data_IF_967331284169
#
_entry.id   IF_967331284169
#
_cell.length_a   1.000
_cell.length_b   1.000
_cell.length_c   1.000
_cell.angle_alpha   90.00
_cell.angle_beta   90.00
_cell.angle_gamma   90.00
#
_symmetry.space_group_name_H-M   'P 1'
#
loop_
_entity.id
_entity.type
_entity.pdbx_description
1 polymer ?
#
# COMPACT_ATOMS: atom_id res chain seq x y z
N UNK A 1 -16.18 -15.27 -20.28
CA UNK A 1 -16.59 -14.36 -20.41
C UNK A 1 -15.55 -13.55 -19.56
N UNK A 2 -15.13 -12.43 -19.66
CA UNK A 2 -13.98 -11.56 -18.70
C UNK A 2 -14.35 -10.86 -18.15
N UNK A 3 -14.12 -10.93 -16.62
CA UNK A 3 -14.46 -9.86 -15.74
C UNK A 3 -14.47 -8.91 -15.89
N UNK A 4 -14.82 -7.45 -15.78
CA UNK A 4 -14.32 -6.51 -15.54
C UNK A 4 -14.24 -5.62 -14.51
N UNK A 5 -13.18 -5.17 -14.09
CA UNK A 5 -12.83 -5.02 -13.18
C UNK A 5 -12.35 -2.78 -13.22
N UNK A 6 -13.05 -2.15 -13.01
CA UNK A 6 -12.76 -0.77 -12.93
C UNK A 6 -11.91 -0.41 -11.92
N UNK A 7 -10.74 -0.16 -12.48
CA UNK A 7 -8.90 0.45 -11.80
C UNK A 7 -9.57 1.94 -10.83
N UNK A 8 -8.80 2.06 -10.02
CA UNK A 8 -8.78 3.60 -9.03
C UNK A 8 -8.72 4.56 -10.14
N UNK A 9 -7.89 4.79 -10.92
CA UNK A 9 -7.66 5.57 -12.11
C UNK A 9 -8.91 6.37 -12.71
N UNK A 10 -10.14 5.68 -12.69
CA UNK A 10 -11.14 6.00 -12.54
C UNK A 10 -11.84 7.34 -12.01
N UNK A 11 -10.77 7.05 -10.72
CA UNK A 11 -11.77 8.41 -9.57
C UNK A 11 -13.01 7.97 -8.78
N UNK A 12 -13.13 7.34 -8.85
CA UNK A 12 -14.70 6.52 -7.90
C UNK A 12 -14.38 6.89 -6.54
N UNK A 13 -15.44 7.77 -6.45
CA UNK A 13 -15.19 8.82 -5.25
C UNK A 13 -17.41 8.98 -4.63
N UNK A 14 -17.95 7.78 -5.31
CA UNK A 14 -19.36 7.98 -5.00
C UNK A 14 -19.69 6.87 -5.27
N UNK A 15 -21.25 6.49 -5.30
CA UNK A 15 -21.79 5.52 -5.24
C UNK A 15 -22.95 5.86 -6.58
N UNK A 16 -23.05 7.09 -7.51
CA UNK A 16 -23.30 7.31 -8.57
C UNK A 16 -22.96 6.85 -9.62
N UNK A 17 -21.68 7.21 -9.44
CA UNK A 17 -20.06 6.64 -10.56
C UNK A 17 -19.96 5.18 -10.57
N UNK A 18 -20.17 4.73 -9.52
CA UNK A 18 -19.78 3.35 -8.98
C UNK A 18 -20.96 2.43 -9.90
N UNK A 19 -22.41 2.71 -9.86
CA UNK A 19 -23.69 2.04 -10.29
C UNK A 19 -23.69 2.42 -11.79
N UNK A 20 -23.19 3.47 -12.13
CA UNK A 20 -22.92 3.58 -13.84
C UNK A 20 -22.12 2.62 -14.43
N UNK A 21 -20.67 2.47 -13.74
CA UNK A 21 -19.90 1.32 -13.76
C UNK A 21 -20.24 -0.10 -13.90
N UNK A 22 -21.16 -0.37 -13.26
CA UNK A 22 -21.96 -1.63 -12.76
C UNK A 22 -23.20 -1.49 -13.85
N UNK A 23 -23.62 -0.95 -14.02
CA UNK A 23 -25.09 -0.83 -15.23
C UNK A 23 -24.11 -1.09 -16.48
N UNK A 24 -22.55 -0.82 -16.87
CA UNK A 24 -21.70 -0.72 -18.18
C UNK A 24 -21.70 -1.88 -18.05
N UNK A 25 -21.58 -2.81 -17.13
CA UNK A 25 -20.94 -4.05 -16.88
C UNK A 25 -19.95 -4.42 -15.97
N UNK A 26 -18.98 -3.75 -15.54
CA UNK A 26 -18.22 -3.35 -14.43
C UNK A 26 -18.93 -4.92 -12.97
N UNK A 27 -17.67 -5.77 -12.66
CA UNK A 27 -18.06 -6.60 -11.53
C UNK A 27 -17.54 -6.30 -10.66
N UNK A 28 -16.40 -4.93 -10.47
CA UNK A 28 -15.57 -4.66 -9.41
C UNK A 28 -15.12 -3.22 -9.88
N UNK A 29 -15.42 -2.42 -9.07
CA UNK A 29 -14.87 -1.03 -8.77
C UNK A 29 -13.67 -0.62 -7.45
N UNK A 30 -12.77 -0.53 -8.09
CA UNK A 30 -11.38 -0.15 -6.99
C UNK A 30 -12.05 1.14 -6.72
N UNK A 31 -12.45 1.90 -5.39
CA UNK A 31 -12.25 3.19 -5.26
C UNK A 31 -11.35 3.82 -4.68
N UNK A 32 -11.10 5.30 -4.63
CA UNK A 32 -10.31 6.23 -4.51
C UNK A 32 -9.68 6.30 -3.42
N UNK A 33 -8.44 6.59 -3.14
CA UNK A 33 -7.52 6.30 -1.54
C UNK A 33 -7.95 7.22 -0.55
N UNK A 34 -9.03 8.34 -1.32
CA UNK A 34 -8.87 9.87 -0.70
C UNK A 34 -10.27 9.59 0.40
N UNK A 35 -11.26 8.58 0.08
CA UNK A 35 -12.37 7.99 1.15
C UNK A 35 -12.22 7.84 2.56
N UNK A 36 -13.28 7.99 3.30
CA UNK A 36 -13.31 7.67 4.49
C UNK A 36 -13.88 6.23 4.85
N UNK A 37 -14.25 5.83 5.78
CA UNK A 37 -14.99 4.67 5.80
C UNK A 37 -16.32 5.15 6.20
N UNK A 38 -16.97 5.91 6.77
CA UNK A 38 -18.11 6.33 6.77
C UNK A 38 -18.47 6.24 4.47
N UNK A 39 -17.45 7.10 3.97
CA UNK A 39 -17.85 7.02 2.76
C UNK A 39 -18.09 6.03 1.98
N UNK A 40 -17.40 4.60 2.05
CA UNK A 40 -17.19 3.53 1.45
C UNK A 40 -18.38 2.96 2.12
N UNK A 41 -18.86 3.03 3.14
CA UNK A 41 -20.25 2.31 3.66
C UNK A 41 -21.13 2.98 2.88
N UNK A 42 -21.27 4.29 2.84
CA UNK A 42 -22.38 4.75 2.05
C UNK A 42 -22.46 4.66 0.87
N UNK A 43 -21.02 4.27 -0.15
CA UNK A 43 -20.84 3.91 -1.80
C UNK A 43 -21.63 2.36 -1.65
N UNK A 44 -21.40 1.36 -0.65
CA UNK A 44 -21.67 -0.42 -0.36
C UNK A 44 -23.16 -0.18 -0.16
N UNK A 45 -23.94 0.66 0.56
CA UNK A 45 -25.37 0.83 1.39
C UNK A 45 -26.11 0.55 -0.37
N UNK A 46 -25.25 2.03 -1.56
CA UNK A 46 -26.44 2.34 -2.25
C UNK A 46 -26.21 1.40 -3.78
N UNK A 47 -25.47 0.51 -3.23
CA UNK A 47 -24.50 -0.20 -4.58
C UNK A 47 -25.27 -1.46 -4.65
N UNK A 48 -25.39 -2.43 -5.86
CA UNK A 48 -25.82 -3.70 -5.75
C UNK A 48 -25.07 -5.01 -5.15
N UNK A 49 -25.62 -5.73 -4.59
CA UNK A 49 -25.18 -6.27 -3.21
C UNK A 49 -23.95 -7.53 -4.13
N UNK A 50 -24.21 -7.96 -5.62
CA UNK A 50 -23.37 -8.38 -6.12
C UNK A 50 -22.52 -7.47 -6.45
N UNK A 51 -22.13 -6.54 -6.92
CA UNK A 51 -20.90 -5.10 -6.97
C UNK A 51 -19.74 -5.94 -5.99
N UNK A 52 -18.58 -6.28 -6.63
CA UNK A 52 -17.42 -5.60 -5.72
C UNK A 52 -16.85 -4.81 -5.26
N UNK A 53 -16.76 -4.02 -4.27
CA UNK A 53 -15.58 -3.27 -4.33
C UNK A 53 -14.37 -3.81 -3.48
N UNK A 54 -13.33 -2.86 -3.49
CA UNK A 54 -12.34 -2.88 -3.89
C UNK A 54 -11.63 -1.43 -3.30
N UNK A 55 -10.77 -1.56 -1.85
CA UNK A 55 -10.18 -0.36 -1.47
C UNK A 55 -8.46 -1.00 -1.31
N UNK A 56 -7.50 0.00 -1.74
CA UNK A 56 -6.23 -0.13 -1.29
C UNK A 56 -6.18 -0.21 0.58
N UNK A 57 -5.28 -1.16 0.82
CA UNK A 57 -4.96 -1.17 2.32
C UNK A 57 -3.50 -1.43 2.70
N UNK A 58 -2.98 -0.94 1.91
CA UNK A 58 -1.34 -1.50 1.98
C UNK A 58 -0.35 -0.49 0.86
N UNK A 59 0.47 -0.32 1.33
CA UNK A 59 1.64 0.16 0.58
C UNK A 59 1.53 1.77 0.03
N UNK A 60 2.25 2.29 -0.93
CA UNK A 60 2.23 3.65 -1.20
C UNK A 60 0.99 4.46 -1.48
N UNK A 61 1.19 5.58 -0.66
CA UNK A 61 -0.22 6.51 -0.87
C UNK A 61 0.83 7.89 -1.97
N UNK A 62 -0.59 8.13 -2.67
CA UNK A 62 0.09 9.24 -3.91
C UNK A 62 -0.36 10.71 -3.17
N UNK A 63 0.29 11.44 -3.99
CA UNK A 63 0.57 12.95 -3.26
C UNK A 63 -0.67 13.81 -4.30
N UNK A 64 -1.15 12.66 -5.65
CA UNK A 64 -1.88 13.29 -6.36
C UNK A 64 -3.21 12.62 -6.12
N UNK A 65 -4.58 13.20 -6.30
CA UNK A 65 -5.80 12.43 -6.26
C UNK A 65 -5.99 11.44 -7.19
N UNK A 66 -6.57 10.30 -7.21
CA UNK A 66 -6.39 9.21 -7.42
C UNK A 66 -7.07 9.77 -9.37
N UNK A 67 -5.79 9.16 -10.42
CA UNK A 67 -5.73 9.11 -11.19
C UNK A 67 -5.77 10.37 -12.00
N UNK A 68 -5.45 11.37 -11.55
CA UNK A 68 -4.92 13.01 -11.65
C UNK A 68 -3.68 13.46 -11.60
N UNK A 69 -2.88 12.33 -11.70
CA UNK A 69 -1.41 12.93 -11.37
C UNK A 69 -0.54 13.34 -12.61
N UNK A 70 -0.07 14.06 -13.23
CA UNK A 70 0.68 14.61 -14.11
C UNK A 70 2.21 14.71 -13.94
N UNK A 71 2.96 14.47 -12.85
CA UNK A 71 4.10 14.71 -12.44
C UNK A 71 4.75 13.75 -13.31
N UNK A 72 4.57 12.56 -13.06
CA UNK A 72 5.60 11.48 -13.80
C UNK A 72 5.62 11.96 -15.58
N UNK A 73 4.33 11.98 -16.38
CA UNK A 73 4.39 12.81 -17.38
C UNK A 73 5.17 13.96 -17.57
N UNK A 74 5.44 14.45 -16.47
CA UNK A 74 6.04 16.17 -17.37
C UNK A 74 7.57 15.75 -16.84
N UNK A 75 7.85 15.11 -15.91
CA UNK A 75 9.20 14.83 -15.11
C UNK A 75 10.18 13.80 -16.20
N UNK A 76 9.31 12.67 -16.74
CA UNK A 76 9.88 11.92 -17.21
C UNK A 76 9.55 10.49 -18.14
N UNK A 77 8.28 11.72 -18.74
CA UNK A 77 7.63 11.04 -19.97
C UNK A 77 6.80 9.85 -19.74
N UNK A 78 6.33 9.39 -18.80
CA UNK A 78 5.83 8.15 -18.49
C UNK A 78 4.44 8.49 -17.61
N UNK A 79 3.24 8.29 -18.37
CA UNK A 79 1.75 8.50 -17.81
C UNK A 79 1.80 7.27 -16.00
N UNK A 80 1.77 8.49 -15.30
CA UNK A 80 1.28 7.73 -13.77
C UNK A 80 0.37 7.17 -14.01
N UNK A 81 -0.92 7.61 -14.73
CA UNK A 81 -2.34 7.45 -14.43
C UNK A 81 -2.68 6.17 -15.60
N UNK A 82 -1.83 5.51 -16.41
CA UNK A 82 -1.73 4.57 -16.72
C UNK A 82 -0.54 3.44 -16.56
N UNK A 83 -0.27 4.00 -15.41
CA UNK A 83 0.55 2.62 -14.57
C UNK A 83 1.74 2.47 -14.56
N UNK A 84 2.47 3.83 -15.30
CA UNK A 84 3.96 4.19 -15.81
C UNK A 84 4.44 5.35 -14.37
N UNK A 85 4.20 5.55 -13.30
CA UNK A 85 4.28 5.73 -12.91
C UNK A 85 5.61 5.96 -12.17
N UNK A 86 6.59 6.58 -12.21
CA UNK A 86 8.20 6.59 -11.89
C UNK A 86 8.49 7.29 -10.70
N UNK A 87 6.86 7.80 -9.95
CA UNK A 87 7.41 8.36 -8.43
C UNK A 87 7.66 9.35 -8.27
N UNK A 88 8.04 10.03 -8.97
CA UNK A 88 9.16 11.48 -8.86
C UNK A 88 8.58 12.21 -7.59
N UNK A 89 7.06 12.02 -7.31
CA UNK A 89 6.74 12.91 -6.02
C UNK A 89 8.12 12.50 -4.84
N UNK A 90 8.38 11.23 -4.91
CA UNK A 90 8.81 10.64 -3.69
C UNK A 90 10.79 10.99 -4.02
N UNK A 91 11.33 12.15 -5.42
CA UNK A 91 12.59 12.25 -5.11
C UNK A 91 12.72 13.95 -4.47
N UNK A 92 14.47 13.64 -4.01
CA UNK A 92 14.44 14.67 -3.41
C UNK A 92 14.35 16.35 -4.20
N UNK A 93 13.92 17.04 -3.98
CA UNK A 93 13.89 18.62 -4.40
C UNK A 93 14.51 19.68 -3.83
N UNK A 94 15.19 20.40 -4.56
CA UNK A 94 15.43 22.00 -3.69
C UNK A 94 14.56 22.87 -4.98
N UNK A 95 13.80 23.89 -4.29
CA UNK A 95 13.87 25.13 -5.09
C UNK A 95 15.05 26.25 -5.54
N UNK A 96 15.51 26.68 -6.71
CA UNK A 96 16.42 27.43 -7.22
C UNK A 96 15.83 28.75 -7.60
N UNK A 97 15.74 30.00 -7.08
CA UNK A 97 15.08 31.28 -8.19
C UNK A 97 16.30 31.73 -9.09
N UNK A 98 15.74 32.22 -10.34
CA UNK A 98 16.38 32.42 -11.38
C UNK A 98 17.66 33.11 -10.89
N UNK A 99 17.36 34.09 -10.70
CA UNK A 99 18.13 35.19 -10.06
C UNK A 99 19.30 34.74 -9.02
N UNK A 100 19.28 33.71 -8.04
CA UNK A 100 19.77 33.42 -7.37
C UNK A 100 20.65 31.64 -7.64
N UNK A 101 21.26 31.57 -8.81
CA UNK A 101 21.97 30.68 -9.12
C UNK A 101 23.02 29.81 -7.97
N UNK A 102 22.83 28.66 -7.82
CA UNK A 102 23.52 28.12 -6.65
C UNK A 102 23.11 27.92 -5.22
N UNK A 103 22.16 28.75 -4.67
CA UNK A 103 21.28 28.27 -3.79
C UNK A 103 20.06 27.74 -3.80
N UNK A 104 19.72 26.36 -2.87
CA UNK A 104 19.39 25.77 -3.31
C UNK A 104 18.42 26.11 -1.96
N UNK A 105 17.02 26.09 -2.04
CA UNK A 105 16.20 26.11 -0.87
C UNK A 105 15.24 24.68 -0.80
N UNK A 106 15.66 23.93 0.26
CA UNK A 106 15.23 22.51 0.45
C UNK A 106 13.05 23.01 1.07
N UNK A 107 12.71 21.70 0.43
CA UNK A 107 11.22 21.88 0.25
C UNK A 107 10.34 20.86 1.37
N UNK A 108 10.08 21.91 2.62
CA UNK A 108 9.42 21.16 3.73
C UNK A 108 8.10 21.91 3.90
N UNK A 109 7.32 20.95 4.78
CA UNK A 109 5.57 21.68 4.64
C UNK A 109 5.85 22.01 6.42
N UNK A 110 4.89 22.69 6.79
CA UNK A 110 4.83 22.95 8.25
C UNK A 110 2.85 23.22 8.17
N UNK A 111 2.84 23.63 9.47
CA UNK A 111 1.15 23.95 9.76
C UNK A 111 0.13 24.91 8.90
N UNK A 112 1.15 25.41 7.79
CA UNK A 112 1.05 26.54 7.04
C UNK A 112 0.52 26.64 5.13
N UNK A 113 1.42 25.62 5.09
CA UNK A 113 1.26 24.96 3.77
C UNK A 113 2.31 23.52 3.08
N UNK A 114 1.61 23.57 2.02
CA UNK A 114 2.45 21.64 1.69
C UNK A 114 4.00 22.40 0.68
N UNK A 115 4.61 21.62 1.08
CA UNK A 115 5.90 21.93 0.35
C UNK A 115 6.56 20.54 -0.29
N UNK A 116 5.47 19.77 -0.73
CA UNK A 116 6.30 18.46 -1.43
C UNK A 116 7.08 17.47 -0.77
N UNK A 117 6.27 16.47 -0.96
CA UNK A 117 6.30 15.30 -1.45
C UNK A 117 7.02 13.86 -0.61
N UNK A 118 6.54 13.72 0.45
CA UNK A 118 6.51 12.32 1.47
C UNK A 118 5.96 11.99 2.18
N UNK A 119 4.34 11.04 1.03
CA UNK A 119 3.57 10.78 1.56
C UNK A 119 4.26 9.45 2.40
N UNK A 120 3.23 9.05 3.63
CA UNK A 120 3.64 7.87 4.46
C UNK A 120 3.01 6.60 3.65
N UNK A 121 3.62 5.02 3.86
CA UNK A 121 2.93 4.75 3.10
C UNK A 121 1.36 4.17 3.93
N UNK A 122 0.71 3.26 3.47
CA UNK A 122 -0.67 3.53 3.81
C UNK A 122 -0.15 1.72 4.40
N UNK A 123 -0.98 1.70 6.18
CA UNK A 123 -1.30 0.01 6.35
C UNK A 123 -2.78 0.12 6.89
N UNK A 124 -3.11 -1.06 7.04
CA UNK A 124 -4.75 -1.23 7.67
C UNK A 124 -4.71 -2.45 8.40
N UNK A 125 -3.93 -2.82 8.00
CA UNK A 125 -4.11 -4.66 8.37
C UNK A 125 -4.64 -4.55 10.30
N UNK A 126 -4.45 -3.54 10.95
CA UNK A 126 -5.12 -3.48 11.95
C UNK A 126 -6.58 -3.52 12.29
N UNK A 127 -7.33 -3.37 10.70
CA UNK A 127 -8.64 -2.73 10.69
C UNK A 127 -9.16 -2.76 9.47
N UNK A 128 -8.94 -4.39 9.48
CA UNK A 128 -9.51 -5.35 8.81
C UNK A 128 -10.74 -5.45 8.55
N UNK A 129 -11.60 -5.61 10.30
CA UNK A 129 -12.53 -5.94 10.67
C UNK A 129 -13.51 -4.18 10.29
N UNK A 130 -12.89 -3.27 10.27
CA UNK A 130 -13.89 -1.89 10.16
C UNK A 130 -14.02 -1.76 8.13
N UNK A 131 -12.95 -2.24 7.52
CA UNK A 131 -12.86 -2.46 6.20
C UNK A 131 -14.00 -3.20 5.96
N UNK A 132 -14.16 -4.49 6.51
CA UNK A 132 -15.51 -5.21 6.47
C UNK A 132 -16.48 -4.94 6.70
N UNK A 133 -16.37 -4.64 7.77
CA UNK A 133 -18.43 -3.68 8.35
C UNK A 133 -18.52 -2.74 7.07
N UNK A 134 -17.61 -2.08 6.75
CA UNK A 134 -18.23 -0.82 5.54
C UNK A 134 -18.30 -1.38 4.14
N UNK A 135 -18.08 -3.00 4.53
CA UNK A 135 -18.37 -3.81 2.98
C UNK A 135 -17.84 -3.81 2.19
N UNK A 136 -16.29 -3.68 2.32
CA UNK A 136 -15.04 -3.84 1.45
C UNK A 136 -15.21 -5.39 0.99
N UNK A 137 -14.97 -6.18 0.06
CA UNK A 137 -14.86 -6.79 -0.90
C UNK A 137 -13.35 -8.03 -1.53
N UNK A 138 -12.64 -7.05 -1.62
CA UNK A 138 -11.68 -7.07 -1.62
C UNK A 138 -10.30 -5.96 -0.90
N UNK A 139 -9.53 -6.67 -0.80
CA UNK A 139 -7.87 -5.92 -0.56
C UNK A 139 -7.37 -5.63 -1.63
N UNK A 140 -6.79 -4.75 -1.78
CA UNK A 140 -5.52 -4.16 -2.75
C UNK A 140 -4.45 -3.76 -1.92
N UNK A 141 -3.14 -4.29 -2.05
CA UNK A 141 -2.11 -3.86 -1.98
C UNK A 141 -1.06 -3.35 -3.18
N UNK A 142 -0.52 -2.13 -2.78
CA UNK A 142 0.33 -1.68 -4.03
C UNK A 142 1.91 -2.30 -3.57
N UNK A 143 2.29 -2.71 -4.51
CA UNK A 143 3.86 -3.65 -4.79
C UNK A 143 4.17 -3.68 -5.72
N UNK A 144 3.75 -2.49 -7.30
CA UNK A 144 4.15 -2.84 -8.08
C UNK A 144 6.29 -1.94 -8.38
N UNK A 145 6.33 -1.03 -7.68
CA UNK A 145 7.76 -0.56 -7.89
C UNK A 145 8.47 -1.19 -6.47
N UNK A 146 7.67 -2.47 -5.38
CA UNK A 146 8.49 -3.21 -4.72
C UNK A 146 9.71 -4.65 -4.98
N UNK A 147 10.34 -5.16 -4.28
CA UNK A 147 10.70 -6.26 -4.47
C UNK A 147 9.84 -7.41 -4.63
N UNK A 148 10.16 -8.86 -4.94
CA UNK A 148 9.34 -9.72 -4.59
C UNK A 148 9.38 -10.38 -3.07
N UNK A 149 10.37 -9.60 -2.24
CA UNK A 149 10.08 -10.10 -0.97
C UNK A 149 8.93 -9.04 -0.51
N UNK A 150 9.41 -7.72 -0.92
CA UNK A 150 7.83 -6.99 0.06
C UNK A 150 6.50 -7.39 -0.31
N UNK A 151 6.27 -8.01 -1.53
CA UNK A 151 4.86 -8.72 -2.26
C UNK A 151 4.52 -9.94 -1.25
N UNK A 152 5.77 -10.63 -0.50
CA UNK A 152 5.53 -11.74 -0.57
C UNK A 152 5.31 -11.54 1.71
N UNK A 153 5.97 -10.76 1.93
CA UNK A 153 6.30 -10.57 3.15
C UNK A 153 4.35 -10.21 3.46
N UNK A 154 4.37 -8.89 3.07
CA UNK A 154 2.95 -8.00 2.99
C UNK A 154 1.62 -8.93 3.22
N UNK A 155 2.05 -9.37 1.47
CA UNK A 155 0.58 -10.10 1.22
C UNK A 155 0.61 -11.61 2.34
N UNK A 156 1.35 -12.20 2.54
CA UNK A 156 1.24 -13.04 3.87
C UNK A 156 0.44 -13.17 5.20
N UNK A 157 1.16 -11.89 5.70
CA UNK A 157 0.41 -10.92 6.44
C UNK A 157 -0.80 -10.77 6.23
N UNK A 158 -1.13 -9.81 4.97
CA UNK A 158 -2.20 -9.66 5.12
C UNK A 158 -3.19 -11.25 4.88
N UNK A 159 -2.71 -12.28 4.59
CA UNK A 159 -3.33 -13.53 4.28
C UNK A 159 -3.70 -13.54 5.89
N UNK A 160 -2.77 -13.99 6.49
CA UNK A 160 -2.88 -14.64 8.00
C UNK A 160 -3.81 -13.65 8.78
N UNK A 161 -4.08 -11.78 8.34
CA UNK A 161 -4.48 -11.44 8.70
C UNK A 161 -6.41 -11.57 8.56
N UNK A 162 -6.69 -11.82 7.45
CA UNK A 162 -8.03 -12.16 6.79
C UNK A 162 -8.29 -13.56 7.54
N UNK A 163 -7.72 -14.39 7.26
CA UNK A 163 -7.88 -15.87 7.89
C UNK A 163 -8.50 -15.71 9.56
N UNK A 164 -7.35 -14.75 10.09
CA UNK A 164 -8.43 -14.24 12.02
C UNK A 164 -9.37 -13.65 11.50
N UNK A 165 -9.55 -12.95 10.81
CA UNK A 165 -10.82 -11.39 10.48
C UNK A 165 -12.19 -13.22 10.16
N UNK A 166 -12.03 -14.08 9.25
CA UNK A 166 -12.85 -15.07 8.83
C UNK A 166 -13.34 -15.61 10.13
N UNK A 167 -12.39 -16.09 10.63
CA UNK A 167 -12.64 -17.32 12.33
C UNK A 167 -13.27 -16.25 13.22
N UNK A 168 -13.25 -15.05 13.58
CA UNK A 168 -14.12 -14.08 14.27
C UNK A 168 -14.26 -12.78 14.27
N UNK A 169 -15.08 -12.63 12.95
CA UNK A 169 -15.06 -11.36 12.51
C UNK A 169 -15.93 -10.23 13.49
N UNK A 170 -16.22 -10.57 14.82
CA UNK A 170 -17.20 -9.74 16.36
C UNK A 170 -15.39 -9.09 16.56
N UNK A 171 -14.72 -9.88 17.18
CA UNK A 171 -13.90 -9.86 17.97
C UNK A 171 -12.22 -10.02 17.25
N UNK A 172 -12.19 -9.30 16.03
CA UNK A 172 -10.89 -8.81 15.04
C UNK A 172 -9.68 -8.12 16.27
N UNK A 173 -8.92 -9.22 16.74
CA UNK A 173 -7.45 -9.14 17.22
C UNK A 173 -6.70 -9.56 16.44
N UNK A 174 -5.59 -8.64 15.85
CA UNK A 174 -4.30 -8.65 15.55
C UNK A 174 -3.16 -9.36 16.27
N UNK A 175 -2.77 -10.57 16.06
CA UNK A 175 -1.50 -10.89 16.82
C UNK A 175 -0.31 -9.83 16.36
N UNK A 176 0.44 -10.06 17.44
CA UNK A 176 1.86 -8.88 17.48
C UNK A 176 2.80 -9.32 16.41
N UNK A 177 2.83 -10.53 16.45
CA UNK A 177 3.55 -12.00 15.19
C UNK A 177 3.15 -11.73 13.70
N UNK A 178 2.08 -11.22 13.53
CA UNK A 178 1.55 -10.77 12.56
C UNK A 178 1.68 -9.37 12.30
N UNK A 179 1.27 -7.84 13.00
CA UNK A 179 1.44 -6.78 13.01
C UNK A 179 2.93 -6.72 12.74
N UNK A 180 4.07 -7.52 13.21
CA UNK A 180 5.39 -7.25 13.07
C UNK A 180 5.96 -7.47 11.84
N UNK A 181 5.42 -8.60 11.04
CA UNK A 181 5.70 -8.92 9.51
C UNK A 181 5.76 -7.75 8.66
N UNK A 182 4.88 -6.96 9.00
CA UNK A 182 4.85 -5.46 7.76
C UNK A 182 6.27 -4.64 7.86
N UNK A 183 6.69 -4.91 9.67
CA UNK A 183 7.59 -3.52 9.65
C UNK A 183 9.00 -4.27 9.13
N UNK A 184 9.08 -5.67 8.53
CA UNK A 184 10.28 -6.46 7.98
C UNK A 184 10.57 -5.78 6.48
N UNK A 185 9.65 -5.54 5.92
CA UNK A 185 10.03 -4.56 4.60
C UNK A 185 10.41 -4.00 4.12
N UNK A 186 11.41 -2.88 3.31
CA UNK A 186 11.09 -1.81 3.01
C UNK A 186 9.87 -0.79 3.03
N UNK A 187 10.13 -0.06 3.91
CA UNK A 187 8.89 0.82 4.29
C UNK A 187 8.68 2.15 4.75
N UNK A 188 8.29 2.95 4.52
CA UNK A 188 8.19 4.20 5.62
C UNK A 188 7.28 4.43 6.41
N UNK A 189 7.52 5.15 7.28
CA UNK A 189 6.20 5.39 8.34
C UNK A 189 4.46 4.77 7.79
N UNK A 190 3.75 4.01 8.89
CA UNK A 190 2.33 3.96 8.19
C UNK A 190 2.02 5.07 8.91
N UNK A 191 0.78 4.86 8.13
CA UNK A 191 -0.56 5.83 8.48
C UNK A 191 -1.84 4.39 7.84
N UNK A 192 -3.04 4.68 8.36
CA UNK A 192 -4.22 4.43 7.79
C UNK A 192 -4.90 5.48 6.79
N UNK A 193 -4.03 6.25 5.92
CA UNK A 193 -4.69 6.72 4.92
C UNK A 193 -5.59 8.10 5.19
N UNK A 194 -6.98 8.37 4.40
CA UNK A 194 -8.06 8.68 4.60
C UNK A 194 -9.23 8.51 5.66
N UNK A 195 -8.91 6.99 5.89
CA UNK A 195 -10.27 5.84 6.30
C UNK A 195 -11.02 6.58 7.24
N UNK A 196 -9.73 7.44 8.56
CA UNK A 196 -10.45 7.84 9.66
C UNK A 196 -10.42 9.36 9.37
N UNK A 197 -10.23 9.95 8.37
CA UNK A 197 -10.73 11.44 8.69
C UNK A 197 -9.59 11.89 7.82
N UNK A 198 -9.46 13.26 7.62
CA UNK A 198 -8.47 14.06 6.83
C UNK A 198 -7.42 13.72 7.75
N UNK A 199 -6.14 13.46 6.85
CA UNK A 199 -4.60 12.88 7.03
C UNK A 199 -3.99 14.43 8.01
N UNK A 200 -4.49 15.13 8.21
CA UNK A 200 -4.12 16.69 9.09
C UNK A 200 -3.26 15.71 10.26
N UNK A 201 -3.91 14.58 10.82
CA UNK A 201 -3.31 13.82 11.86
C UNK A 201 -1.76 12.84 10.88
N UNK A 202 -2.30 12.31 9.53
CA UNK A 202 -1.20 11.64 8.95
C UNK A 202 -0.50 12.17 8.33
N UNK A 203 0.49 13.11 9.26
CA UNK A 203 1.60 14.07 8.43
C UNK A 203 2.44 13.54 7.76
N UNK A 204 2.85 14.25 6.28
CA UNK A 204 4.20 14.22 5.67
C UNK A 204 5.63 14.09 6.52
N UNK A 205 6.03 13.11 6.06
CA UNK A 205 7.26 12.96 6.55
C UNK A 205 8.25 13.96 6.11
N UNK A 206 9.27 14.97 7.35
CA UNK A 206 9.79 15.95 6.72
C UNK A 206 11.31 15.88 7.24
N UNK A 207 12.01 14.42 8.02
CA UNK A 207 13.45 14.90 8.59
C UNK A 207 14.01 13.80 7.47
N UNK A 208 13.31 12.89 7.03
CA UNK A 208 14.38 11.79 6.04
C UNK A 208 13.33 11.10 5.17
N UNK A 209 14.11 11.29 3.75
CA UNK A 209 12.70 10.56 2.58
C UNK A 209 13.43 8.93 2.76
N UNK A 210 14.30 8.53 3.83
CA UNK A 210 14.69 7.82 3.83
C UNK A 210 13.49 6.01 4.30
N UNK A 211 13.65 4.93 3.57
CA UNK A 211 13.11 4.08 4.09
C UNK A 211 13.79 3.17 5.26
N UNK A 212 12.91 2.90 5.87
CA UNK A 212 13.26 2.05 6.69
C UNK A 212 13.35 0.32 6.45
N UNK A 213 14.56 -0.10 6.64
CA UNK A 213 15.17 -1.43 6.48
C UNK A 213 15.53 -2.23 7.82
N UNK A 214 14.56 -3.07 8.00
CA UNK A 214 15.32 -3.72 9.19
C UNK A 214 15.55 -5.30 9.05
N UNK A 215 15.32 -6.10 7.68
CA UNK A 215 15.37 -6.96 7.35
C UNK A 215 16.19 -7.04 5.78
N UNK A 216 17.18 -8.06 5.43
CA UNK A 216 17.33 -8.17 4.20
C UNK A 216 16.89 -9.85 3.27
N UNK A 217 16.69 -9.32 2.31
CA UNK A 217 16.46 -11.18 1.93
C UNK A 217 17.88 -11.86 1.49
N UNK A 218 18.05 -12.90 2.36
CA UNK A 218 19.57 -13.57 2.59
C UNK A 218 19.81 -14.90 1.25
N UNK A 219 18.45 -15.18 0.99
CA UNK A 219 18.59 -16.18 0.12
C UNK A 219 17.14 -16.40 -0.40
N UNK A 220 16.84 -17.55 -1.78
CA UNK A 220 15.34 -17.82 -2.07
C UNK A 220 15.65 -19.56 -1.82
N UNK A 221 14.91 -20.15 -1.30
CA UNK A 221 14.40 -21.48 -1.18
C UNK A 221 14.20 -22.28 -2.35
N UNK A 222 15.07 -23.33 -2.90
CA UNK A 222 14.62 -23.94 -4.00
C UNK A 222 14.50 -24.90 -3.63
N UNK A 223 14.30 -26.20 -2.41
CA UNK A 223 13.81 -27.32 -2.70
C UNK A 223 14.01 -27.69 -0.85
N UNK A 224 13.40 -28.91 -0.42
CA UNK A 224 13.96 -29.26 0.80
C UNK A 224 13.70 -30.88 0.71
N UNK A 225 15.14 -31.44 1.16
CA UNK A 225 14.86 -32.60 0.66
C UNK A 225 15.93 -33.16 1.78
N UNK A 226 15.34 -34.72 2.66
CA UNK A 226 16.23 -35.32 3.85
C UNK A 226 16.57 -34.64 4.75
N UNK A 227 15.06 -33.40 5.07
CA UNK A 227 15.49 -32.04 6.16
C UNK A 227 16.58 -31.47 5.84
N UNK A 228 16.99 -30.86 4.89
CA UNK A 228 18.12 -30.08 4.47
C UNK A 228 17.27 -29.30 3.00
N UNK A 229 17.54 -27.70 3.43
CA UNK A 229 16.72 -26.95 2.50
C UNK A 229 18.29 -26.41 1.78
N UNK A 230 17.90 -26.30 0.46
CA UNK A 230 18.77 -25.81 -0.45
C UNK A 230 18.11 -24.66 -1.47
N UNK A 231 19.16 -23.67 -1.14
CA UNK A 231 18.55 -22.14 -1.26
C UNK A 231 19.68 -21.41 -2.33
N UNK A 232 19.11 -20.57 -3.11
CA UNK A 232 19.97 -20.04 -3.91
C UNK A 232 20.25 -18.50 -3.22
N UNK A 233 21.38 -17.98 -2.86
CA UNK A 233 21.93 -17.26 -1.87
C UNK A 233 21.92 -15.67 -2.75
N UNK A 234 21.45 -14.49 -2.62
CA UNK A 234 21.07 -13.49 -3.01
C UNK A 234 21.57 -12.44 -2.07
N UNK A 235 22.39 -12.70 -0.41
CA UNK A 235 22.82 -11.75 -0.11
C UNK A 235 23.60 -12.20 1.05
N UNK A 236 24.88 -11.90 1.25
CA UNK A 236 25.95 -12.15 2.33
C UNK A 236 25.26 -12.55 3.63
N UNK A 237 25.37 -13.86 3.86
CA UNK A 237 25.03 -14.02 4.97
C UNK A 237 26.05 -14.94 6.03
N UNK A 238 26.47 -15.38 7.01
CA UNK A 238 27.52 -16.13 7.85
C UNK A 238 27.09 -17.69 8.46
N UNK A 239 27.54 -18.26 8.72
CA UNK A 239 27.57 -19.11 9.74
C UNK A 239 27.49 -18.48 11.35
N UNK A 240 26.00 -18.70 11.60
CA UNK A 240 25.83 -18.14 13.30
C UNK A 240 24.80 -17.09 13.03
N UNK A 241 24.58 -16.73 11.99
CA UNK A 241 23.73 -15.56 11.71
C UNK A 241 22.40 -16.05 12.11
N UNK A 242 21.10 -15.33 12.29
CA UNK A 242 20.05 -15.59 12.62
C UNK A 242 18.94 -15.45 11.29
N UNK A 243 18.59 -16.46 11.02
CA UNK A 243 17.48 -16.07 9.68
C UNK A 243 16.31 -16.48 9.75
N UNK A 244 15.84 -16.24 9.34
CA UNK A 244 13.93 -16.02 9.30
C UNK A 244 13.48 -17.39 8.09
N UNK A 245 12.95 -18.18 7.95
CA UNK A 245 12.37 -18.66 6.51
C UNK A 245 10.64 -18.35 6.60
N UNK A 246 10.43 -17.83 5.52
CA UNK A 246 9.15 -16.62 5.10
C UNK A 246 8.29 -18.04 4.19
N UNK A 247 7.14 -18.58 4.74
CA UNK A 247 6.43 -19.82 3.84
C UNK A 247 4.60 -19.08 4.28
N UNK A 248 3.91 -19.78 2.68
CA UNK A 248 2.85 -19.08 2.45
C UNK A 248 1.69 -19.39 3.56
N UNK A 249 0.89 -18.43 4.48
CA UNK A 249 -0.04 -18.91 5.54
C UNK A 249 0.53 -18.84 6.89
N UNK A 250 1.98 -18.84 6.83
CA UNK A 250 2.75 -18.95 8.35
C UNK A 250 3.41 -18.33 9.15
N UNK A 251 3.50 -18.21 9.89
CA UNK A 251 4.42 -17.41 11.28
C UNK A 251 5.62 -18.06 10.55
N UNK A 252 6.72 -17.15 9.80
CA UNK A 252 8.26 -16.99 9.87
C UNK A 252 8.76 -17.59 11.12
N UNK A 253 9.81 -19.20 10.49
CA UNK A 253 10.48 -19.70 11.68
C UNK A 253 12.18 -19.65 11.38
N UNK A 254 12.19 -18.91 12.59
CA UNK A 254 13.66 -19.12 12.67
C UNK A 254 14.57 -20.20 12.99
N UNK A 255 15.63 -20.46 12.21
CA UNK A 255 16.85 -21.21 11.92
C UNK A 255 18.26 -20.74 12.19
#
# INVERSE_FOLDING_TARGET
DMEIHMSTQTGIVNYVTANELYNMGAKRVVLARELSLDEVAEIRAKTPRDMEIEVFVHGAMCVSFSGRCLLSSYLVNRDANRGQCAQPCRWGYHLMEEKREGQYFPIFEDEKGTYILNSKDMCMIDHLDKLAKAGVTSLKIEGRAKSAYYVSVITNAYRMAADILKKDPDNYVLPDYVREEVFKVSHRDYCTGFFFGHPSECRQYYEDSGYIRAYDVCAVVDRCENGRIYAEQRNKFLVGDELEILAPSQRPVKC
#
